data_IF_765710142567
#
_entry.id   IF_765710142567
#
_cell.length_a   1.000
_cell.length_b   1.000
_cell.length_c   1.000
_cell.angle_alpha   90.00
_cell.angle_beta   90.00
_cell.angle_gamma   90.00
#
_symmetry.space_group_name_H-M   'P 1'
#
loop_
_entity.id
_entity.type
_entity.pdbx_description
1 polymer ?
#
# COMPACT_ATOMS: atom_id res chain seq x y z
N UNK A 1 -55.36 47.04 -0.04
CA UNK A 1 -56.73 47.06 0.08
C UNK A 1 -56.76 45.59 1.10
N UNK A 2 -57.08 45.51 2.68
CA UNK A 2 -57.61 45.14 3.36
C UNK A 2 -58.45 43.75 2.42
N UNK A 3 -57.76 42.34 3.58
CA UNK A 3 -58.76 41.51 4.30
C UNK A 3 -57.93 40.40 4.48
N UNK A 4 -57.98 40.42 6.22
CA UNK A 4 -58.03 38.76 6.62
C UNK A 4 -59.54 38.17 6.45
N UNK A 5 -59.09 37.05 6.09
CA UNK A 5 -60.36 35.92 6.89
C UNK A 5 -59.56 34.40 7.59
N UNK A 6 -59.07 34.81 8.83
CA UNK A 6 -58.32 33.29 9.20
C UNK A 6 -59.96 32.94 10.13
N UNK A 7 -60.70 31.88 9.49
CA UNK A 7 -61.69 31.29 10.74
C UNK A 7 -62.12 30.27 9.66
N UNK A 8 -61.68 29.05 10.21
CA UNK A 8 -62.43 27.62 10.39
C UNK A 8 -61.32 26.76 10.98
N UNK A 9 -61.06 25.88 12.22
CA UNK A 9 -62.86 26.11 13.32
C UNK A 9 -62.00 25.23 14.90
N UNK A 10 -61.44 25.70 15.59
CA UNK A 10 -61.86 25.06 16.76
C UNK A 10 -63.13 24.79 17.82
N UNK A 11 -63.45 23.70 16.74
CA UNK A 11 -64.94 23.01 17.28
C UNK A 11 -64.51 21.72 17.95
N UNK A 12 -63.97 21.51 18.75
CA UNK A 12 -65.03 20.82 20.03
C UNK A 12 -64.05 21.38 21.13
N UNK A 13 -64.28 21.44 22.55
CA UNK A 13 -63.81 22.01 23.72
C UNK A 13 -62.15 21.39 23.74
N UNK A 14 -61.44 22.16 24.65
CA UNK A 14 -59.88 22.02 24.93
C UNK A 14 -60.52 21.49 26.33
N UNK A 15 -60.15 19.72 26.30
CA UNK A 15 -59.74 19.03 27.38
C UNK A 15 -58.65 19.48 27.38
N UNK A 16 -58.79 20.18 29.42
CA UNK A 16 -57.71 19.82 30.40
C UNK A 16 -57.01 18.78 30.18
N UNK A 17 -55.59 18.55 29.82
CA UNK A 17 -54.71 17.25 29.98
C UNK A 17 -55.59 16.18 30.85
N UNK A 18 -56.27 16.65 32.20
CA UNK A 18 -56.98 16.02 33.56
C UNK A 18 -57.90 15.02 32.77
N UNK A 19 -58.60 15.10 31.42
CA UNK A 19 -59.88 14.28 30.78
C UNK A 19 -59.22 13.30 30.29
N UNK A 20 -57.88 13.47 29.21
CA UNK A 20 -57.93 12.26 28.61
C UNK A 20 -56.92 10.78 29.25
N UNK A 21 -57.92 9.98 28.70
CA UNK A 21 -57.35 8.47 28.74
C UNK A 21 -56.07 7.81 28.72
N UNK A 22 -55.17 7.53 29.49
CA UNK A 22 -54.19 7.14 29.90
C UNK A 22 -53.42 6.38 28.34
N UNK A 23 -52.16 6.79 27.91
CA UNK A 23 -51.27 6.82 26.43
C UNK A 23 -51.74 5.57 26.00
N UNK A 24 -51.31 4.53 26.40
CA UNK A 24 -51.69 3.32 26.38
C UNK A 24 -53.42 2.80 25.76
N UNK A 25 -53.81 3.28 26.12
CA UNK A 25 -55.45 3.04 25.54
C UNK A 25 -56.16 4.01 24.40
N UNK A 26 -55.10 5.53 24.60
CA UNK A 26 -55.85 5.76 23.21
C UNK A 26 -54.51 6.99 22.71
N UNK A 27 -53.33 6.38 22.06
CA UNK A 27 -53.01 7.19 21.99
C UNK A 27 -52.72 8.14 21.03
N UNK A 28 -53.81 8.34 20.09
CA UNK A 28 -53.75 9.54 18.70
C UNK A 28 -54.00 10.47 19.51
N UNK A 29 -54.28 10.64 20.95
CA UNK A 29 -54.91 11.94 21.71
C UNK A 29 -53.80 12.62 22.20
N UNK A 30 -52.96 12.34 22.51
CA UNK A 30 -51.89 12.11 22.88
C UNK A 30 -50.64 12.66 22.56
N UNK A 31 -51.09 14.90 21.84
CA UNK A 31 -49.55 15.08 21.15
C UNK A 31 -48.69 15.89 21.76
N UNK A 32 -47.49 14.82 21.45
CA UNK A 32 -46.07 15.33 22.12
C UNK A 32 -45.74 16.59 22.13
N UNK A 33 -45.76 17.05 22.99
CA UNK A 33 -44.73 18.80 23.35
C UNK A 33 -43.73 19.04 22.65
N UNK A 34 -42.63 17.78 22.63
CA UNK A 34 -41.60 17.81 22.07
C UNK A 34 -41.21 16.98 20.81
N UNK A 35 -41.51 17.87 19.65
CA UNK A 35 -41.09 17.38 18.15
C UNK A 35 -39.69 16.73 17.96
N UNK A 36 -39.01 15.39 18.27
CA UNK A 36 -38.44 14.49 17.33
C UNK A 36 -38.05 15.37 15.77
N UNK A 37 -37.09 16.11 15.32
CA UNK A 37 -36.85 16.33 14.00
C UNK A 37 -36.74 15.29 12.84
N UNK A 38 -37.58 14.37 13.21
CA UNK A 38 -38.20 12.84 12.21
C UNK A 38 -38.64 13.72 11.72
N UNK A 39 -38.65 14.16 10.03
CA UNK A 39 -39.44 14.82 9.05
C UNK A 39 -40.58 13.73 8.81
N UNK A 40 -41.92 13.34 9.23
CA UNK A 40 -42.96 13.09 9.22
C UNK A 40 -43.72 13.75 8.84
N UNK A 41 -43.25 13.95 7.14
CA UNK A 41 -44.52 14.56 6.16
C UNK A 41 -45.05 13.69 6.24
N UNK A 42 -46.67 13.70 6.78
CA UNK A 42 -47.91 13.45 7.02
C UNK A 42 -47.80 12.92 5.26
N UNK A 43 -48.48 11.53 5.09
CA UNK A 43 -48.25 11.23 3.74
C UNK A 43 -49.67 11.92 3.18
N UNK A 44 -49.76 12.87 2.68
CA UNK A 44 -50.69 13.85 2.02
C UNK A 44 -50.90 13.54 0.57
N UNK A 45 -51.15 12.10 0.33
CA UNK A 45 -51.88 12.47 -1.14
C UNK A 45 -52.65 13.10 -1.37
N UNK A 46 -52.91 14.14 -0.72
CA UNK A 46 -54.49 15.22 -1.24
C UNK A 46 -54.10 15.78 -2.62
N UNK A 47 -54.34 15.59 -4.01
CA UNK A 47 -53.59 15.96 -5.44
C UNK A 47 -54.20 17.88 -5.55
N UNK A 48 -55.11 18.23 -4.65
CA UNK A 48 -55.16 19.55 -4.35
C UNK A 48 -53.84 20.77 -3.67
N UNK A 49 -52.91 19.74 -3.11
CA UNK A 49 -51.79 20.94 -2.68
C UNK A 49 -50.59 20.60 -3.99
N UNK A 50 -50.75 19.38 -4.74
CA UNK A 50 -49.76 19.40 -5.40
C UNK A 50 -50.06 20.21 -6.72
N UNK A 51 -51.30 20.76 -7.03
CA UNK A 51 -51.27 21.40 -8.31
C UNK A 51 -51.44 22.77 -8.49
N UNK A 52 -50.71 23.43 -7.82
CA UNK A 52 -50.60 25.09 -7.39
C UNK A 52 -49.54 25.04 -7.69
N UNK A 53 -48.18 24.37 -7.56
CA UNK A 53 -46.64 25.09 -7.49
C UNK A 53 -45.73 24.23 -7.60
N UNK A 54 -45.00 24.50 -8.55
CA UNK A 54 -43.62 23.60 -9.17
C UNK A 54 -43.48 22.22 -8.76
N UNK A 55 -43.36 21.48 -9.81
CA UNK A 55 -42.11 20.45 -10.07
C UNK A 55 -41.52 19.92 -8.92
N UNK A 56 -41.84 18.45 -8.79
CA UNK A 56 -41.30 17.84 -7.47
C UNK A 56 -39.77 17.70 -7.56
N UNK A 57 -39.52 18.08 -6.43
CA UNK A 57 -38.08 18.31 -6.25
C UNK A 57 -37.66 17.28 -5.37
N UNK A 58 -37.80 16.06 -5.58
CA UNK A 58 -37.05 14.80 -5.00
C UNK A 58 -36.54 14.30 -6.79
N UNK A 59 -35.68 14.48 -7.17
CA UNK A 59 -35.27 14.40 -8.27
C UNK A 59 -34.64 12.82 -8.89
N UNK A 60 -34.45 11.75 -7.56
CA UNK A 60 -34.04 10.78 -7.50
C UNK A 60 -35.24 9.56 -7.07
N UNK A 61 -36.70 10.61 -6.40
CA UNK A 61 -38.10 9.63 -5.94
C UNK A 61 -38.28 8.70 -7.08
N UNK A 62 -38.35 7.81 -6.52
CA UNK A 62 -38.58 6.12 -6.92
C UNK A 62 -37.50 5.57 -8.38
N UNK A 63 -36.65 6.09 -8.29
CA UNK A 63 -35.31 5.58 -8.96
C UNK A 63 -34.54 4.49 -7.87
N UNK A 64 -34.27 3.59 -7.98
CA UNK A 64 -33.14 2.66 -7.56
C UNK A 64 -32.20 1.69 -8.86
N UNK A 65 -31.54 1.83 -8.47
CA UNK A 65 -30.29 0.99 -9.36
C UNK A 65 -30.75 -0.93 -9.16
N UNK A 66 -30.45 -0.87 -7.71
CA UNK A 66 -30.10 -2.53 -6.73
C UNK A 66 -32.17 -3.13 -7.64
N UNK A 67 -32.98 -2.23 -7.51
CA UNK A 67 -34.70 -2.72 -7.58
C UNK A 67 -34.88 -2.38 -9.19
N UNK A 68 -34.22 -2.00 -10.20
CA UNK A 68 -34.35 -1.89 -11.35
C UNK A 68 -35.05 -1.03 -12.04
N UNK A 69 -35.34 -0.20 -11.14
CA UNK A 69 -36.68 0.68 -11.03
C UNK A 69 -36.90 1.61 -12.56
N UNK A 70 -35.18 1.89 -13.18
CA UNK A 70 -34.83 2.66 -14.21
C UNK A 70 -35.25 4.36 -14.26
N UNK A 71 -34.94 4.93 -15.29
CA UNK A 71 -35.20 6.21 -14.91
C UNK A 71 -36.21 6.85 -15.03
N UNK A 72 -36.07 7.78 -14.00
CA UNK A 72 -37.68 8.64 -14.18
C UNK A 72 -38.39 9.42 -14.75
N UNK A 73 -37.50 9.28 -15.97
CA UNK A 73 -38.08 10.07 -16.98
C UNK A 73 -37.64 9.42 -17.99
N UNK A 74 -38.12 9.13 -19.45
CA UNK A 74 -37.62 8.89 -20.76
C UNK A 74 -36.99 9.49 -21.36
N UNK A 75 -35.53 8.98 -20.90
CA UNK A 75 -34.35 10.01 -21.49
C UNK A 75 -34.11 9.50 -23.53
N UNK A 76 -33.50 10.59 -23.90
CA UNK A 76 -33.54 10.84 -25.48
C UNK A 76 -32.48 9.01 -25.68
N UNK A 77 -31.55 8.64 -24.88
CA UNK A 77 -31.05 7.30 -25.25
C UNK A 77 -32.17 6.33 -24.96
N UNK A 78 -33.12 6.23 -24.70
CA UNK A 78 -33.70 5.06 -24.08
C UNK A 78 -34.48 4.56 -25.19
N UNK A 79 -34.25 5.28 -26.71
CA UNK A 79 -34.55 4.55 -27.89
C UNK A 79 -33.55 3.46 -28.20
N UNK A 80 -32.92 3.79 -28.06
CA UNK A 80 -31.99 2.43 -28.27
C UNK A 80 -31.20 1.60 -27.62
N UNK A 81 -31.10 0.06 -27.69
CA UNK A 81 -31.28 -0.83 -26.78
C UNK A 81 -29.38 -0.60 -26.37
N UNK A 82 -29.57 -1.15 -24.85
CA UNK A 82 -28.65 -0.80 -24.14
C UNK A 82 -27.49 -2.00 -24.98
N UNK A 83 -25.92 -1.07 -25.25
CA UNK A 83 -24.98 -1.88 -25.76
C UNK A 83 -24.53 -2.96 -24.90
N UNK A 84 -24.66 -3.69 -25.56
CA UNK A 84 -23.66 -5.14 -24.64
C UNK A 84 -22.03 -4.87 -24.77
N UNK A 85 -21.26 -5.12 -23.42
CA UNK A 85 -19.86 -4.76 -23.51
C UNK A 85 -19.07 -6.34 -23.79
N UNK A 86 -18.05 -6.42 -24.92
CA UNK A 86 -17.48 -7.63 -24.71
C UNK A 86 -16.82 -8.30 -23.18
N UNK A 87 -17.25 -9.33 -23.09
CA UNK A 87 -16.68 -10.05 -22.28
C UNK A 87 -15.34 -9.96 -21.61
N UNK A 88 -15.06 -9.65 -20.55
CA UNK A 88 -13.56 -10.14 -20.65
C UNK A 88 -12.45 -10.76 -21.12
N UNK A 89 -12.75 -12.00 -21.41
CA UNK A 89 -12.05 -12.81 -21.54
C UNK A 89 -11.89 -13.14 -23.34
N UNK A 90 -12.57 -12.14 -23.99
CA UNK A 90 -12.74 -12.06 -25.50
C UNK A 90 -12.18 -10.84 -25.62
N UNK A 91 -11.66 -9.76 -24.54
CA UNK A 91 -10.97 -8.97 -24.25
C UNK A 91 -9.65 -8.95 -25.37
N UNK A 92 -8.46 -8.35 -26.33
CA UNK A 92 -7.43 -8.91 -26.43
C UNK A 92 -5.92 -8.49 -25.19
N UNK A 93 -5.45 -9.28 -24.73
CA UNK A 93 -4.57 -9.62 -24.22
C UNK A 93 -3.58 -8.36 -24.51
N UNK A 94 -3.27 -8.11 -23.39
CA UNK A 94 -1.36 -7.16 -23.69
C UNK A 94 -0.28 -8.27 -23.79
N UNK A 95 0.17 -7.94 -24.71
CA UNK A 95 1.29 -8.45 -25.45
C UNK A 95 2.77 -8.74 -24.31
N UNK A 96 2.68 -9.68 -23.92
CA UNK A 96 3.91 -10.31 -22.68
C UNK A 96 5.13 -9.63 -22.91
N UNK A 97 5.95 -8.73 -21.83
CA UNK A 97 7.63 -8.42 -22.04
C UNK A 97 8.14 -9.51 -21.60
N UNK A 98 9.16 -10.02 -22.25
CA UNK A 98 9.33 -11.50 -21.54
C UNK A 98 10.59 -11.04 -20.79
N UNK A 99 11.47 -9.80 -21.01
CA UNK A 99 12.17 -8.95 -20.09
C UNK A 99 12.38 -8.29 -19.04
N UNK A 100 10.80 -8.32 -18.42
CA UNK A 100 10.44 -7.54 -17.65
C UNK A 100 11.59 -7.55 -16.12
N UNK A 101 11.41 -6.99 -15.15
CA UNK A 101 12.20 -6.62 -14.40
C UNK A 101 11.26 -7.31 -12.79
N UNK A 102 10.11 -7.40 -12.88
CA UNK A 102 9.17 -8.07 -12.18
C UNK A 102 9.26 -9.85 -12.02
N UNK A 103 9.76 -10.17 -13.96
CA UNK A 103 9.63 -12.07 -13.62
C UNK A 103 10.91 -12.19 -12.33
N UNK A 104 12.08 -11.55 -11.94
CA UNK A 104 12.84 -11.68 -11.03
C UNK A 104 12.03 -12.05 -9.79
N UNK A 105 11.35 -11.77 -9.30
CA UNK A 105 10.18 -12.39 -8.04
C UNK A 105 9.76 -13.85 -8.21
N UNK A 106 9.95 -14.36 -9.52
CA UNK A 106 9.22 -15.83 -9.87
C UNK A 106 10.52 -17.02 -9.80
N UNK A 107 10.24 -17.85 -9.99
CA UNK A 107 11.27 -19.09 -10.20
C UNK A 107 11.63 -18.64 -11.74
N UNK A 108 12.87 -19.50 -12.26
CA UNK A 108 12.82 -19.21 -13.89
C UNK A 108 12.29 -19.67 -15.01
N UNK A 109 10.98 -20.93 -14.18
CA UNK A 109 10.04 -21.15 -15.32
C UNK A 109 8.95 -20.27 -15.18
N UNK A 110 9.01 -18.85 -14.52
CA UNK A 110 8.04 -18.00 -14.64
C UNK A 110 6.86 -18.72 -14.12
N UNK A 111 6.93 -19.53 -13.02
CA UNK A 111 5.32 -19.97 -12.27
C UNK A 111 5.20 -19.41 -11.27
N UNK A 112 3.81 -19.32 -10.55
CA UNK A 112 3.70 -18.42 -9.52
C UNK A 112 4.38 -19.14 -8.21
N UNK A 113 4.03 -20.57 -8.70
CA UNK A 113 4.91 -21.82 -7.39
C UNK A 113 6.17 -21.77 -7.43
N UNK A 114 7.22 -22.25 -6.87
CA UNK A 114 8.11 -23.10 -7.00
C UNK A 114 7.78 -24.86 -7.24
N UNK A 115 8.57 -25.01 -7.37
CA UNK A 115 8.23 -26.68 -7.11
C UNK A 115 9.27 -27.03 -6.10
N UNK A 116 8.67 -27.76 -4.88
CA UNK A 116 9.93 -28.29 -4.28
C UNK A 116 10.85 -28.94 -4.08
N UNK A 117 10.88 -29.67 -5.30
CA UNK A 117 12.53 -30.15 -5.48
C UNK A 117 13.59 -29.01 -6.13
N UNK A 118 13.14 -28.26 -6.77
CA UNK A 118 13.52 -26.94 -7.13
C UNK A 118 13.97 -26.10 -5.69
N UNK A 119 13.41 -25.91 -4.92
CA UNK A 119 12.96 -25.16 -3.18
C UNK A 119 14.31 -25.99 -2.27
N UNK A 120 14.24 -27.51 -2.35
CA UNK A 120 15.41 -28.29 -2.11
C UNK A 120 16.98 -28.22 -3.03
N UNK A 121 16.87 -28.30 -3.72
CA UNK A 121 18.32 -27.74 -4.51
C UNK A 121 18.86 -26.78 -4.64
N UNK A 122 19.94 -26.47 -3.26
CA UNK A 122 20.44 -25.52 -3.04
C UNK A 122 21.90 -26.36 -2.30
N UNK A 123 22.73 -25.52 -2.39
CA UNK A 123 23.97 -26.21 -1.83
C UNK A 123 24.39 -25.35 -0.36
N UNK A 124 25.57 -25.71 0.43
CA UNK A 124 25.86 -25.56 1.24
C UNK A 124 25.53 -23.60 2.02
N UNK A 125 25.37 -22.93 2.65
CA UNK A 125 25.42 -21.34 3.23
C UNK A 125 26.86 -21.19 3.13
N UNK A 126 27.82 -20.12 3.15
CA UNK A 126 28.56 -19.61 2.88
C UNK A 126 29.47 -19.65 4.70
N UNK A 127 30.77 -20.16 4.59
CA UNK A 127 31.61 -20.08 5.76
C UNK A 127 32.14 -18.37 5.93
N UNK A 128 31.76 -18.26 7.30
CA UNK A 128 32.97 -17.51 7.91
C UNK A 128 34.31 -17.22 7.19
N UNK A 129 35.07 -18.16 7.47
CA UNK A 129 36.50 -18.13 6.90
C UNK A 129 35.92 -18.04 5.33
N UNK A 130 35.44 -18.38 4.43
CA UNK A 130 35.97 -18.41 2.74
C UNK A 130 34.93 -16.87 2.47
N UNK A 131 34.53 -15.88 3.69
CA UNK A 131 33.96 -14.41 3.27
C UNK A 131 35.20 -13.63 4.03
N UNK A 132 35.59 -14.10 4.88
CA UNK A 132 36.94 -12.96 5.24
C UNK A 132 37.92 -12.50 3.78
N UNK A 133 38.07 -14.15 2.77
CA UNK A 133 39.01 -13.52 1.48
C UNK A 133 38.86 -12.55 1.07
N UNK A 134 37.25 -12.17 0.57
CA UNK A 134 36.22 -11.80 0.19
C UNK A 134 36.12 -9.88 -0.52
N UNK A 135 36.02 -9.29 -0.76
CA UNK A 135 36.01 -7.58 -1.10
C UNK A 135 34.89 -7.24 -0.02
N UNK A 136 35.21 -5.76 -0.24
CA UNK A 136 34.05 -5.31 0.44
C UNK A 136 33.04 -5.15 -1.07
N UNK A 137 33.08 -4.96 -2.06
CA UNK A 137 32.16 -5.07 -3.62
C UNK A 137 31.55 -6.28 -3.48
N UNK A 138 32.50 -7.59 -3.38
CA UNK A 138 31.80 -8.52 -3.63
C UNK A 138 30.60 -9.00 -2.15
N UNK A 139 31.31 -8.75 -1.50
CA UNK A 139 30.40 -9.15 0.33
C UNK A 139 28.87 -8.22 -0.35
N UNK A 140 28.85 -6.50 -0.60
CA UNK A 140 27.90 -6.17 -0.93
C UNK A 140 27.22 -6.65 -2.39
N UNK A 141 27.70 -7.43 -3.33
CA UNK A 141 26.92 -8.27 -4.53
C UNK A 141 26.18 -8.91 -3.85
N UNK A 142 27.31 -10.10 -3.45
CA UNK A 142 26.05 -11.33 -2.39
C UNK A 142 25.31 -10.87 -1.49
N UNK A 143 25.28 -9.78 -0.62
CA UNK A 143 24.23 -9.80 0.32
C UNK A 143 22.58 -8.99 -0.68
N UNK A 144 22.91 -8.59 -1.87
CA UNK A 144 21.90 -8.46 -2.36
C UNK A 144 21.71 -9.33 -3.74
N UNK A 145 22.23 -10.31 -3.88
CA UNK A 145 21.73 -11.52 -4.51
C UNK A 145 21.24 -12.23 -3.27
N UNK A 146 21.32 -12.66 -2.16
CA UNK A 146 20.82 -13.43 -0.61
C UNK A 146 19.17 -12.40 -0.46
N UNK A 147 19.15 -11.10 -0.68
CA UNK A 147 18.17 -10.19 -0.56
C UNK A 147 16.84 -10.78 -1.27
N UNK A 148 17.62 -10.79 -2.93
CA UNK A 148 16.96 -10.97 -4.20
C UNK A 148 16.02 -12.64 -3.76
N UNK A 149 16.94 -13.56 -3.44
CA UNK A 149 16.75 -14.85 -2.97
C UNK A 149 15.91 -14.79 -2.19
N UNK A 150 15.84 -14.10 -0.88
CA UNK A 150 14.68 -14.23 0.35
C UNK A 150 13.42 -13.71 -0.50
N UNK A 151 13.19 -11.95 -1.42
CA UNK A 151 12.32 -11.91 -1.87
C UNK A 151 11.18 -12.73 -2.85
N UNK A 152 12.14 -13.54 -3.21
CA UNK A 152 11.34 -14.50 -4.04
C UNK A 152 10.83 -15.69 -3.30
N UNK A 153 11.42 -16.00 -2.78
CA UNK A 153 11.33 -17.15 -1.67
C UNK A 153 9.99 -17.07 -0.98
N UNK A 154 9.96 -15.34 -0.36
CA UNK A 154 8.67 -14.43 0.00
C UNK A 154 7.59 -14.36 -0.94
N UNK A 155 7.72 -14.38 -1.95
CA UNK A 155 6.65 -14.20 -3.18
C UNK A 155 5.90 -15.47 -3.24
N UNK A 156 6.61 -16.48 -3.65
CA UNK A 156 6.21 -17.86 -3.46
C UNK A 156 5.59 -18.47 -2.14
N UNK A 157 5.78 -18.13 -1.06
CA UNK A 157 5.12 -18.35 0.51
C UNK A 157 4.06 -17.96 0.31
N UNK A 158 3.66 -16.28 -0.17
CA UNK A 158 2.53 -15.81 0.38
C UNK A 158 1.58 -16.37 -1.06
N UNK A 159 2.11 -16.49 -2.10
CA UNK A 159 1.17 -17.52 -3.06
C UNK A 159 0.78 -18.62 -2.96
N UNK A 160 1.71 -19.32 -2.09
CA UNK A 160 0.91 -20.61 -1.41
C UNK A 160 0.55 -20.78 0.06
N UNK A 161 0.27 -19.68 0.90
CA UNK A 161 -0.16 -19.30 1.64
C UNK A 161 -1.91 -19.21 1.28
N UNK A 162 -2.15 -18.27 0.22
CA UNK A 162 -3.07 -18.31 -0.49
C UNK A 162 -3.88 -19.36 -1.40
N UNK A 163 -3.13 -20.09 -2.09
CA UNK A 163 -3.56 -21.19 -2.70
C UNK A 163 -3.66 -22.49 -2.37
N UNK A 164 -2.86 -22.38 -0.89
CA UNK A 164 -2.97 -23.64 -0.07
C UNK A 164 -2.63 -25.11 -0.60
N UNK A 165 -1.90 -25.02 -1.87
CA UNK A 165 -0.86 -26.33 -2.70
C UNK A 165 -0.98 -27.65 -2.01
N UNK A 166 -0.58 -27.31 -0.79
CA UNK A 166 0.10 -28.63 0.49
C UNK A 166 1.19 -28.28 0.20
N UNK A 167 2.47 -28.92 -0.10
CA UNK A 167 3.39 -29.21 0.32
C UNK A 167 4.42 -27.80 -0.60
N UNK A 168 5.87 -28.38 0.14
CA UNK A 168 6.69 -27.15 -0.07
C UNK A 168 7.09 -26.11 0.86
N UNK A 169 6.43 -25.93 1.76
CA UNK A 169 7.29 -24.82 2.65
C UNK A 169 7.98 -25.38 3.81
N UNK A 170 8.44 -26.56 3.60
CA UNK A 170 9.38 -27.07 4.64
C UNK A 170 10.82 -27.01 4.26
N UNK A 171 11.14 -27.14 2.75
CA UNK A 171 11.99 -27.01 1.57
C UNK A 171 12.21 -25.80 1.50
N UNK A 172 11.22 -24.67 1.10
CA UNK A 172 11.42 -22.65 0.80
C UNK A 172 11.93 -22.27 2.33
N UNK A 173 11.75 -22.86 3.26
CA UNK A 173 11.95 -22.02 4.75
C UNK A 173 13.17 -22.60 5.33
N UNK A 174 13.62 -24.39 4.28
CA UNK A 174 15.51 -24.94 4.74
C UNK A 174 16.34 -23.96 3.85
N UNK A 175 15.49 -23.71 2.80
CA UNK A 175 16.51 -22.76 2.01
C UNK A 175 16.51 -21.27 2.20
N UNK A 176 15.63 -21.08 2.81
CA UNK A 176 15.73 -18.89 3.60
C UNK A 176 16.60 -19.52 4.57
N UNK A 177 16.23 -20.06 5.30
CA UNK A 177 17.48 -20.35 6.67
C UNK A 177 19.33 -21.02 5.95
N UNK A 178 19.17 -21.09 4.68
CA UNK A 178 20.33 -21.32 4.09
C UNK A 178 21.43 -19.96 4.04
N UNK A 179 20.11 -19.55 3.49
CA UNK A 179 19.96 -17.51 2.40
C UNK A 179 20.43 -16.63 4.16
N UNK A 180 20.02 -16.99 5.26
CA UNK A 180 19.84 -16.31 6.29
C UNK A 180 21.16 -16.59 6.82
N UNK A 181 21.51 -17.44 7.29
CA UNK A 181 23.28 -17.94 7.68
C UNK A 181 24.18 -17.13 6.90
N UNK A 182 23.90 -17.39 6.04
CA UNK A 182 24.99 -16.27 5.04
C UNK A 182 25.07 -14.86 4.91
N UNK A 183 23.64 -14.36 5.37
CA UNK A 183 23.75 -12.94 5.38
C UNK A 183 24.29 -12.91 7.07
N UNK A 184 24.11 -13.42 7.68
CA UNK A 184 24.67 -13.34 9.33
C UNK A 184 26.54 -13.41 9.49
N UNK A 185 26.44 -14.80 8.51
CA UNK A 185 28.18 -14.46 8.38
C UNK A 185 28.69 -13.44 7.56
N UNK A 186 27.90 -12.68 6.67
CA UNK A 186 28.53 -11.50 5.40
C UNK A 186 28.35 -10.36 6.90
N UNK A 187 27.58 -9.91 7.38
CA UNK A 187 27.56 -8.80 8.96
C UNK A 187 28.60 -9.52 9.82
N UNK A 188 28.99 -10.56 10.59
CA UNK A 188 30.20 -10.94 11.19
C UNK A 188 31.43 -10.01 10.59
N UNK A 189 31.75 -10.76 9.11
CA UNK A 189 32.68 -10.34 8.60
C UNK A 189 33.47 -9.18 8.74
N UNK A 190 32.06 -8.36 8.61
CA UNK A 190 32.08 -6.88 8.10
C UNK A 190 32.59 -6.44 9.53
N UNK A 191 31.86 -6.79 10.62
CA UNK A 191 31.82 -6.31 12.13
C UNK A 191 33.54 -6.45 12.37
N UNK A 192 33.64 -8.11 12.28
CA UNK A 192 35.47 -8.46 12.62
C UNK A 192 36.45 -7.45 12.39
N UNK A 193 36.14 -7.28 10.40
CA UNK A 193 37.71 -5.99 10.05
C UNK A 193 37.29 -5.29 10.57
N UNK A 194 36.39 -4.68 11.02
CA UNK A 194 36.00 -3.24 11.32
C UNK A 194 36.97 -2.95 13.13
N UNK A 195 36.29 -3.90 13.65
CA UNK A 195 37.15 -4.17 14.97
C UNK A 195 38.50 -3.99 14.65
N UNK A 196 38.88 -5.15 13.52
CA UNK A 196 40.47 -5.35 13.72
C UNK A 196 41.21 -4.23 13.11
N UNK A 197 40.40 -3.26 12.11
CA UNK A 197 40.97 -2.31 11.95
C UNK A 197 41.22 -1.11 12.61
N UNK A 198 40.11 -0.94 13.68
CA UNK A 198 40.02 0.13 14.38
C UNK A 198 41.01 -0.44 15.70
N UNK A 199 41.27 -1.55 16.02
CA UNK A 199 42.23 -1.94 17.12
C UNK A 199 43.81 -1.67 16.38
N UNK A 200 44.23 -1.97 15.29
CA UNK A 200 45.48 -1.89 14.49
C UNK A 200 45.58 -0.92 14.68
N UNK A 201 44.93 0.31 14.32
CA UNK A 201 45.00 1.65 14.27
C UNK A 201 45.11 2.51 15.20
N UNK A 202 44.67 2.28 16.93
CA UNK A 202 44.82 2.57 18.26
C UNK A 202 46.35 1.92 18.40
N UNK A 203 46.83 0.72 17.83
CA UNK A 203 48.09 -0.01 18.30
C UNK A 203 49.00 1.12 17.91
N UNK A 204 49.02 1.39 16.33
CA UNK A 204 49.94 2.49 15.90
C UNK A 204 50.08 3.98 16.18
N UNK A 205 48.83 4.56 16.64
CA UNK A 205 48.54 5.67 17.53
C UNK A 205 49.30 5.68 18.82
N UNK A 206 49.39 4.53 19.22
CA UNK A 206 49.92 4.04 20.87
C UNK A 206 51.66 4.09 20.64
N UNK A 207 52.04 3.89 19.41
CA UNK A 207 53.74 3.38 18.48
C UNK A 207 54.00 2.34 18.51
N UNK A 208 53.01 1.24 18.69
CA UNK A 208 53.37 -0.21 18.48
C UNK A 208 53.57 -0.05 16.88
N UNK A 209 55.01 -0.47 16.86
CA UNK A 209 55.10 -1.27 15.24
C UNK A 209 55.13 -2.14 15.14
N UNK A 210 54.71 -2.85 13.67
CA UNK A 210 54.89 -4.96 13.78
C UNK A 210 56.49 -4.87 13.49
N UNK A 211 57.14 -5.65 14.20
CA UNK A 211 58.43 -6.30 14.02
C UNK A 211 58.66 -7.00 12.86
N UNK A 212 59.02 -6.72 12.08
CA UNK A 212 59.67 -7.85 11.04
C UNK A 212 59.45 -7.90 9.43
N UNK A 213 58.49 -6.87 8.85
CA UNK A 213 58.08 -6.29 7.78
C UNK A 213 58.46 -4.47 7.56
N UNK A 214 59.67 -4.76 6.95
CA UNK A 214 60.41 -3.42 6.50
C UNK A 214 59.77 -2.42 5.25
N UNK A 215 58.61 -2.31 6.02
CA UNK A 215 57.67 -1.05 5.89
C UNK A 215 58.11 0.08 5.99
N UNK A 216 59.11 0.65 7.11
CA UNK A 216 59.77 2.15 7.53
C UNK A 216 60.30 2.30 6.56
N UNK A 217 61.00 1.92 5.57
CA UNK A 217 61.41 2.56 4.34
C UNK A 217 60.77 2.98 2.77
N UNK A 218 59.15 2.56 3.01
CA UNK A 218 58.55 2.76 1.64
C UNK A 218 57.49 3.92 2.12
N UNK A 219 57.33 4.14 3.46
CA UNK A 219 55.91 5.38 3.77
C UNK A 219 56.16 6.69 3.50
N UNK A 220 58.31 6.72 3.80
CA UNK A 220 58.71 8.31 3.43
C UNK A 220 59.01 8.69 1.56
N UNK A 221 57.73 8.57 1.23
CA UNK A 221 57.75 9.20 -0.13
C UNK A 221 56.70 10.23 0.08
N UNK A 222 57.78 11.22 0.29
CA UNK A 222 57.52 12.46 0.45
C UNK A 222 56.52 13.02 -0.81
N UNK A 223 55.38 12.86 -0.46
CA UNK A 223 53.96 13.65 -0.86
C UNK A 223 54.52 14.70 -1.24
N UNK A 224 55.19 15.35 -2.43
CA UNK A 224 55.36 16.97 -2.93
C UNK A 224 54.21 17.85 -2.92
N UNK A 225 53.99 18.64 -2.16
CA UNK A 225 52.84 19.86 -1.80
C UNK A 225 52.73 19.57 -3.70
N UNK A 226 51.91 19.65 -4.36
CA UNK A 226 51.35 20.09 -5.34
C UNK A 226 49.56 20.18 -5.02
N UNK A 227 49.79 21.61 -4.32
CA UNK A 227 48.34 21.80 -4.20
C UNK A 227 48.82 24.03 -3.91
N UNK A 228 48.67 24.96 -4.90
CA UNK A 228 47.72 26.05 -4.82
C UNK A 228 48.37 26.72 -6.66
N UNK A 229 48.64 26.25 -7.52
CA UNK A 229 48.92 27.70 -8.68
C UNK A 229 47.60 27.00 -9.93
N UNK A 230 46.91 25.56 -9.45
CA UNK A 230 45.84 25.44 -10.82
C UNK A 230 45.26 26.57 -10.66
N UNK A 231 44.31 27.21 -9.32
CA UNK A 231 43.13 27.85 -9.31
C UNK A 231 43.83 29.22 -9.07
N UNK A 232 45.07 30.10 -9.96
CA UNK A 232 45.26 31.67 -9.95
C UNK A 232 44.94 31.89 -11.85
N UNK A 233 45.16 30.51 -12.49
CA UNK A 233 44.99 30.74 -14.08
C UNK A 233 43.67 31.33 -14.59
N UNK A 234 42.70 30.38 -14.03
CA UNK A 234 41.59 30.88 -13.99
C UNK A 234 40.63 31.99 -14.08
N UNK A 235 40.83 32.60 -12.91
CA UNK A 235 40.52 33.75 -12.26
C UNK A 235 40.83 35.33 -13.30
N UNK A 236 42.16 34.98 -14.25
CA UNK A 236 42.60 35.62 -15.50
C UNK A 236 41.64 36.00 -16.39
N UNK A 237 41.24 34.80 -16.82
CA UNK A 237 40.28 34.82 -18.01
C UNK A 237 38.64 35.27 -18.44
N UNK A 238 38.43 35.63 -17.38
CA UNK A 238 37.13 36.31 -16.81
C UNK A 238 37.34 37.69 -16.83
N UNK A 239 38.03 38.31 -17.16
CA UNK A 239 37.99 40.13 -17.09
C UNK A 239 38.89 40.75 -18.38
N UNK A 240 38.46 40.25 -19.53
CA UNK A 240 38.07 41.52 -20.82
C UNK A 240 36.73 41.14 -21.07
#
# INVERSE_FOLDING_TARGET
MQRSVVSRLARHGGMALSDLPPAYLAPSLHFSTMRNNVQSSNFSTTPVAAGRGGRDMNRTRGVSAIHRTGPRFKLSASKYPLPQPVSPEKMQTRPSTPEHGLWAFFPPSREALSVPEFDMDFGRPWAIQELREKSWDDLHKLWWVCVKERNRISTSNYERERLKPGYGDHEAQARDRAVLVTQKSIKHVLRERWYAWEEATRLYEHGVRPEGQGYGDMMEEEVPEQTSEVTKEEAKDTKA
#
